data_IF_430687228407
#
_entry.id   IF_430687228407
#
_cell.length_a   1.000
_cell.length_b   1.000
_cell.length_c   1.000
_cell.angle_alpha   90.00
_cell.angle_beta   90.00
_cell.angle_gamma   90.00
#
_symmetry.space_group_name_H-M   'P 1'
#
loop_
_entity.id
_entity.type
_entity.pdbx_description
1 polymer ?
#
# COMPACT_ATOMS: atom_id res chain seq x y z
N UNK A 1 -33.68 32.65 12.04
CA UNK A 1 -33.27 31.42 12.53
C UNK A 1 -32.09 32.49 13.68
N UNK A 2 -31.36 33.36 13.25
CA UNK A 2 -29.88 33.80 13.84
C UNK A 2 -30.01 34.77 14.97
N UNK A 3 -31.33 34.76 15.59
CA UNK A 3 -31.52 35.66 16.39
C UNK A 3 -31.88 35.65 17.91
N UNK A 4 -32.01 33.91 18.06
CA UNK A 4 -32.03 33.54 19.16
C UNK A 4 -31.40 32.36 19.59
N UNK A 5 -30.61 32.17 18.39
CA UNK A 5 -29.83 30.84 19.07
C UNK A 5 -28.40 31.29 19.04
N UNK A 6 -27.26 31.51 20.04
CA UNK A 6 -25.97 31.55 19.90
C UNK A 6 -25.42 30.25 19.03
N UNK A 7 -24.25 30.41 18.61
CA UNK A 7 -23.70 29.24 17.93
C UNK A 7 -22.45 28.69 19.19
N UNK A 8 -22.37 27.85 19.78
CA UNK A 8 -21.69 26.95 20.54
C UNK A 8 -20.84 25.98 20.04
N UNK A 9 -19.75 26.72 19.12
CA UNK A 9 -18.67 25.65 18.74
C UNK A 9 -17.87 24.43 19.32
N UNK A 10 -18.46 23.12 19.98
CA UNK A 10 -17.88 22.26 20.06
C UNK A 10 -16.18 21.84 19.26
N UNK A 11 -14.94 21.93 19.97
CA UNK A 11 -14.14 21.22 19.24
C UNK A 11 -14.26 19.88 19.57
N UNK A 12 -13.49 18.75 18.96
CA UNK A 12 -12.69 17.57 18.85
C UNK A 12 -11.93 17.94 20.57
N UNK A 13 -12.01 16.74 20.95
CA UNK A 13 -10.97 16.23 22.39
C UNK A 13 -9.37 15.97 21.69
N UNK A 14 -8.70 16.51 22.63
CA UNK A 14 -7.42 15.88 22.20
C UNK A 14 -7.06 14.82 22.71
N UNK A 15 -6.33 14.25 22.65
CA UNK A 15 -5.44 13.10 23.02
C UNK A 15 -5.37 12.87 24.39
N UNK A 16 -4.87 13.65 25.39
CA UNK A 16 -4.99 13.89 26.26
C UNK A 16 -6.29 13.96 27.17
N UNK A 17 -7.60 14.81 26.74
CA UNK A 17 -8.73 14.61 26.81
C UNK A 17 -8.96 13.65 26.97
N UNK A 18 -9.23 12.84 25.39
CA UNK A 18 -9.83 11.25 25.62
C UNK A 18 -9.29 10.73 26.72
N UNK A 19 -7.88 10.71 27.38
CA UNK A 19 -7.35 9.36 28.09
C UNK A 19 -8.09 9.94 29.25
N UNK A 20 -8.01 11.09 30.04
CA UNK A 20 -9.17 11.06 30.72
C UNK A 20 -10.06 10.94 30.99
N UNK A 21 -10.95 10.92 29.83
CA UNK A 21 -12.55 10.39 29.64
C UNK A 21 -12.25 9.08 29.46
N UNK A 22 -11.65 8.25 28.70
CA UNK A 22 -11.00 6.89 28.87
C UNK A 22 -10.89 6.26 30.81
N UNK A 23 -10.00 6.87 31.05
CA UNK A 23 -9.92 6.52 32.55
C UNK A 23 -11.01 7.14 33.78
N UNK A 24 -11.64 7.56 33.32
CA UNK A 24 -12.94 8.27 34.24
C UNK A 24 -14.47 6.90 33.78
N UNK A 25 -14.46 6.19 32.85
CA UNK A 25 -15.51 5.89 32.02
C UNK A 25 -14.69 4.25 32.74
N UNK A 26 -13.95 3.99 32.68
CA UNK A 26 -12.99 2.68 32.56
C UNK A 26 -13.77 1.63 33.84
N UNK A 27 -14.27 2.01 34.78
CA UNK A 27 -14.24 1.05 35.93
C UNK A 27 -16.19 0.63 35.56
N UNK A 28 -17.01 1.44 34.65
CA UNK A 28 -17.83 0.83 34.28
C UNK A 28 -17.38 0.00 33.37
N UNK A 29 -16.74 -0.15 32.20
CA UNK A 29 -16.17 -1.06 31.20
C UNK A 29 -15.87 -2.01 31.71
N UNK A 30 -14.87 -2.10 33.17
CA UNK A 30 -14.29 -3.47 33.56
C UNK A 30 -15.18 -4.26 34.23
N UNK A 31 -16.34 -3.43 34.86
CA UNK A 31 -17.63 -4.04 35.89
C UNK A 31 -18.39 -4.94 35.14
N UNK A 32 -19.20 -4.01 33.60
CA UNK A 32 -19.97 -4.67 32.82
C UNK A 32 -19.57 -6.01 32.27
N UNK A 33 -17.95 -5.92 31.70
CA UNK A 33 -17.37 -6.84 31.05
C UNK A 33 -16.69 -7.59 31.51
N UNK A 34 -16.22 -7.43 32.40
CA UNK A 34 -15.44 -8.56 33.76
C UNK A 34 -14.03 -8.79 33.37
N UNK A 35 -13.30 -7.75 32.91
CA UNK A 35 -12.34 -7.50 32.25
C UNK A 35 -11.06 -6.40 33.11
N UNK A 36 -10.12 -6.73 33.37
CA UNK A 36 -9.31 -5.80 34.03
C UNK A 36 -8.28 -4.80 32.30
N UNK A 37 -8.69 -3.31 32.51
CA UNK A 37 -8.23 -2.42 31.81
C UNK A 37 -6.71 -2.05 32.80
N UNK A 38 -5.78 -2.31 31.99
CA UNK A 38 -4.30 -1.33 32.37
C UNK A 38 -4.37 0.44 32.07
N UNK A 39 -4.18 1.44 32.60
CA UNK A 39 -4.02 1.84 32.66
C UNK A 39 -3.15 2.64 31.25
N UNK A 40 -1.75 1.89 31.33
CA UNK A 40 -0.61 1.97 30.43
C UNK A 40 -0.97 1.65 28.89
N UNK A 41 -1.87 0.59 28.71
CA UNK A 41 -3.24 0.27 27.54
C UNK A 41 -3.86 1.38 27.45
N UNK A 42 -4.60 1.83 27.89
CA UNK A 42 -5.45 3.30 27.50
C UNK A 42 -4.72 4.20 26.56
N UNK A 43 -3.43 4.53 26.96
CA UNK A 43 -2.58 5.27 26.48
C UNK A 43 -2.13 4.44 25.03
N UNK A 44 -1.47 3.15 24.64
CA UNK A 44 -1.38 3.01 23.79
C UNK A 44 -2.63 2.80 22.92
N UNK A 45 -3.83 1.90 23.32
CA UNK A 45 -5.01 2.22 22.20
C UNK A 45 -5.66 3.83 21.63
N UNK A 46 -5.16 5.14 22.74
CA UNK A 46 -5.20 6.42 21.60
C UNK A 46 -4.18 6.50 20.74
N UNK A 47 -3.03 5.95 21.10
CA UNK A 47 -2.03 5.61 19.65
C UNK A 47 -2.53 5.02 18.65
N UNK A 48 -2.86 3.37 19.14
CA UNK A 48 -3.42 2.81 17.85
C UNK A 48 -4.21 3.61 17.17
N UNK A 49 -5.48 4.03 17.84
CA UNK A 49 -6.59 4.64 16.75
C UNK A 49 -6.13 6.03 16.42
N UNK A 50 -5.18 5.93 17.13
CA UNK A 50 -4.72 7.44 16.51
C UNK A 50 -4.43 7.68 14.71
N UNK A 51 -2.79 6.85 14.77
CA UNK A 51 -2.45 6.02 13.62
C UNK A 51 -3.42 5.96 12.02
N UNK A 52 -4.48 4.70 12.83
CA UNK A 52 -5.55 4.01 12.27
C UNK A 52 -6.44 4.42 11.47
N UNK A 53 -7.45 5.04 12.61
CA UNK A 53 -8.43 5.56 12.57
C UNK A 53 -8.54 7.38 12.37
N UNK A 54 -8.32 7.94 10.71
CA UNK A 54 -8.14 8.65 10.70
C UNK A 54 -9.51 9.43 10.48
N UNK A 55 -10.66 9.06 9.75
CA UNK A 55 -11.71 9.55 9.12
C UNK A 55 -12.73 9.36 10.47
N UNK A 56 -12.34 9.29 11.94
CA UNK A 56 -13.52 10.04 13.28
C UNK A 56 -12.79 10.18 13.79
N UNK A 57 -13.82 11.16 14.35
CA UNK A 57 -13.32 11.89 15.79
C UNK A 57 -12.87 11.84 17.06
N UNK A 58 -12.32 12.33 18.19
CA UNK A 58 -12.06 11.78 19.01
C UNK A 58 -13.72 12.25 20.59
N UNK A 59 -13.71 12.09 20.97
CA UNK A 59 -13.61 10.71 22.37
C UNK A 59 -13.82 9.18 21.52
N UNK A 60 -14.81 9.30 20.74
CA UNK A 60 -15.70 8.47 20.27
C UNK A 60 -14.68 7.26 19.30
N UNK A 61 -14.51 7.58 18.57
CA UNK A 61 -13.73 6.33 18.04
C UNK A 61 -13.36 5.76 18.70
N UNK A 62 -12.28 6.40 20.00
CA UNK A 62 -11.02 5.45 20.75
C UNK A 62 -12.56 4.39 22.00
N UNK A 63 -13.52 5.22 22.27
CA UNK A 63 -14.49 4.69 23.15
C UNK A 63 -15.08 2.92 22.38
N UNK A 64 -15.49 3.02 20.76
CA UNK A 64 -15.81 2.32 20.34
C UNK A 64 -15.08 1.23 20.64
N UNK A 65 -13.68 1.44 20.22
CA UNK A 65 -12.80 0.38 19.43
C UNK A 65 -12.51 0.15 21.29
N UNK A 66 -12.31 0.40 22.34
CA UNK A 66 -12.22 0.03 23.66
C UNK A 66 -13.52 -1.11 23.93
N UNK A 67 -14.62 -0.36 23.43
CA UNK A 67 -15.73 -1.29 23.80
C UNK A 67 -15.50 -2.82 23.25
N UNK A 68 -15.51 -2.70 22.25
CA UNK A 68 -15.35 -3.64 21.11
C UNK A 68 -14.44 -4.44 21.43
N UNK A 69 -13.15 -4.70 21.70
CA UNK A 69 -12.29 -4.70 22.68
C UNK A 69 -12.28 -5.76 23.81
N UNK A 70 -12.93 -5.31 24.67
CA UNK A 70 -13.79 -5.52 26.27
C UNK A 70 -14.44 -6.97 25.78
N UNK A 71 -15.57 -6.59 24.57
CA UNK A 71 -16.68 -7.51 24.12
C UNK A 71 -15.62 -8.76 23.51
N UNK A 72 -14.91 -8.82 22.62
CA UNK A 72 -13.83 -9.87 22.11
C UNK A 72 -13.08 -10.26 23.36
N UNK A 73 -12.30 -9.43 23.82
CA UNK A 73 -11.73 -10.64 25.34
C UNK A 73 -13.01 -11.27 26.22
N UNK A 74 -13.77 -10.70 26.33
CA UNK A 74 -14.69 -11.49 27.19
C UNK A 74 -15.51 -12.64 26.12
N UNK A 75 -15.53 -12.54 25.26
CA UNK A 75 -15.68 -13.70 23.83
C UNK A 75 -14.88 -14.95 24.24
N UNK A 76 -13.25 -14.36 23.95
CA UNK A 76 -12.45 -15.12 24.39
C UNK A 76 -12.14 -15.91 26.07
N UNK A 77 -12.79 -15.31 27.24
CA UNK A 77 -12.90 -15.87 28.13
C UNK A 77 -11.25 -15.18 28.92
N UNK A 78 -10.81 -14.30 28.13
CA UNK A 78 -9.50 -13.58 29.07
C UNK A 78 -10.38 -12.46 30.26
N UNK A 79 -9.31 -12.44 31.21
CA UNK A 79 -9.37 -11.78 32.32
C UNK A 79 -8.88 -10.47 32.49
N UNK A 80 -8.04 -10.21 31.65
CA UNK A 80 -7.03 -8.63 31.31
C UNK A 80 -7.06 -8.10 29.74
N UNK A 81 -7.57 -7.17 29.74
CA UNK A 81 -7.64 -6.49 27.99
C UNK A 81 -5.86 -6.50 28.09
N UNK A 82 -5.66 -7.27 26.77
CA UNK A 82 -4.51 -7.24 26.07
C UNK A 82 -3.87 -6.41 24.51
N UNK A 83 -2.94 -5.92 24.57
CA UNK A 83 -2.56 -4.73 22.94
C UNK A 83 -2.78 -5.94 22.46
N UNK A 84 -2.48 -7.01 21.97
CA UNK A 84 -2.86 -7.84 20.38
C UNK A 84 -4.46 -8.01 20.61
N UNK A 85 -5.38 -8.29 21.58
CA UNK A 85 -6.59 -8.00 21.63
C UNK A 85 -7.29 -6.62 20.84
N UNK A 86 -6.77 -5.39 21.38
CA UNK A 86 -6.77 -4.20 20.60
C UNK A 86 -6.75 -4.44 19.33
N UNK A 87 -5.17 -4.50 18.88
CA UNK A 87 -5.27 -4.57 17.28
C UNK A 87 -5.60 -5.20 16.66
N UNK A 88 -5.68 -6.54 16.99
CA UNK A 88 -6.87 -7.49 15.93
C UNK A 88 -8.70 -6.99 16.12
N UNK A 89 -8.97 -6.00 17.27
CA UNK A 89 -9.96 -5.34 16.91
C UNK A 89 -10.12 -4.71 15.74
N UNK A 90 -8.93 -3.27 15.77
CA UNK A 90 -8.81 -1.84 14.98
C UNK A 90 -8.79 -3.11 13.61
N UNK A 91 -7.96 -4.21 12.93
CA UNK A 91 -7.82 -4.42 11.93
C UNK A 91 -9.23 -5.24 11.69
N UNK A 92 -10.41 -5.72 12.32
CA UNK A 92 -11.29 -6.08 12.40
C UNK A 92 -12.60 -4.91 11.86
N UNK A 93 -12.74 -4.32 12.90
CA UNK A 93 -13.19 -2.74 12.57
C UNK A 93 -12.77 -2.09 11.03
N UNK A 94 -11.43 -1.86 10.95
CA UNK A 94 -11.24 -1.13 9.43
C UNK A 94 -11.07 -2.13 8.07
N UNK A 95 -11.22 -3.60 8.73
CA UNK A 95 -11.08 -4.38 7.66
C UNK A 95 -9.70 -4.37 7.16
N UNK A 96 -8.86 -4.87 7.77
CA UNK A 96 -7.21 -4.38 7.46
C UNK A 96 -6.41 -5.35 7.66
N UNK A 97 -5.03 -5.38 7.43
CA UNK A 97 -4.16 -6.23 7.80
C UNK A 97 -2.82 -5.58 8.45
N UNK A 98 -2.69 -5.47 10.28
CA UNK A 98 -1.74 -5.00 10.46
C UNK A 98 -0.48 -5.99 10.70
N UNK A 99 0.82 -5.50 10.12
CA UNK A 99 2.06 -6.49 9.81
C UNK A 99 2.53 -7.48 10.88
N UNK A 100 2.01 -7.06 12.57
CA UNK A 100 3.05 -7.29 13.93
C UNK A 100 2.23 -8.89 13.64
N UNK A 101 1.07 -9.38 12.92
CA UNK A 101 0.35 -10.98 12.99
C UNK A 101 0.00 -11.28 12.16
N UNK A 102 1.06 -10.40 10.65
CA UNK A 102 1.22 -11.39 9.09
C UNK A 102 2.22 -12.43 9.19
N UNK A 103 1.06 -13.49 8.51
CA UNK A 103 2.19 -15.05 8.18
C UNK A 103 2.73 -14.97 6.82
N UNK A 104 3.49 -14.08 6.89
CA UNK A 104 4.54 -14.02 5.89
C UNK A 104 4.58 -14.94 4.72
N UNK A 105 4.56 -15.70 5.23
CA UNK A 105 5.07 -16.97 4.61
C UNK A 105 3.98 -17.59 3.27
N UNK A 106 2.45 -17.36 4.39
CA UNK A 106 1.19 -17.59 3.33
C UNK A 106 1.30 -16.13 2.35
N UNK A 107 1.61 -15.18 3.16
CA UNK A 107 1.69 -14.05 1.65
C UNK A 107 2.32 -14.17 0.21
N UNK A 108 3.94 -15.00 1.00
CA UNK A 108 4.71 -15.08 -0.18
C UNK A 108 4.12 -15.77 -0.90
N UNK A 109 3.83 -17.07 -0.35
CA UNK A 109 2.73 -18.19 -1.46
C UNK A 109 2.37 -17.19 -2.41
N UNK A 110 0.84 -16.24 -1.76
CA UNK A 110 -0.17 -16.07 -2.55
C UNK A 110 0.31 -15.06 -3.48
N UNK A 111 1.11 -14.09 -3.13
CA UNK A 111 1.94 -13.29 -4.33
C UNK A 111 2.54 -13.95 -5.12
N UNK A 112 3.55 -15.47 -4.98
CA UNK A 112 3.82 -15.96 -5.79
C UNK A 112 2.82 -16.96 -7.09
N UNK A 113 1.75 -17.10 -6.27
CA UNK A 113 0.86 -17.56 -7.16
C UNK A 113 0.25 -16.59 -8.56
N UNK A 114 -0.35 -15.33 -8.07
CA UNK A 114 -0.23 -14.45 -8.58
C UNK A 114 0.82 -14.03 -10.12
N UNK A 115 2.20 -13.70 -9.38
CA UNK A 115 2.91 -12.94 -9.86
C UNK A 115 4.50 -14.26 -10.17
N UNK A 116 4.01 -14.84 -11.46
CA UNK A 116 5.39 -15.91 -12.17
C UNK A 116 6.11 -15.58 -12.84
N UNK A 117 7.14 -16.29 -12.22
CA UNK A 117 8.67 -15.48 -12.90
C UNK A 117 9.92 -14.54 -11.65
N UNK A 118 8.93 -14.49 -10.79
CA UNK A 118 9.82 -13.42 -9.91
C UNK A 118 9.51 -13.15 -8.43
N UNK A 119 9.86 -14.78 -8.29
CA UNK A 119 10.24 -15.08 -6.68
C UNK A 119 10.63 -14.35 -5.77
N UNK A 120 12.24 -14.19 -6.11
CA UNK A 120 13.14 -13.46 -5.94
C UNK A 120 12.64 -12.52 -5.17
N UNK A 121 12.12 -11.26 -6.46
CA UNK A 121 11.83 -10.06 -6.15
C UNK A 121 10.68 -10.10 -5.50
N UNK A 122 9.94 -11.01 -4.86
CA UNK A 122 9.00 -10.87 -3.92
C UNK A 122 9.43 -11.71 -2.10
N UNK A 123 9.96 -12.41 -2.59
CA UNK A 123 10.91 -12.44 -1.29
C UNK A 123 11.44 -11.45 -0.70
N UNK A 124 12.38 -10.79 -1.64
CA UNK A 124 12.87 -9.48 -1.07
C UNK A 124 11.79 -8.67 -0.14
N UNK A 125 10.50 -8.37 -0.67
CA UNK A 125 9.41 -7.65 -0.40
C UNK A 125 8.94 -8.21 0.53
N UNK A 126 8.90 -9.47 1.01
CA UNK A 126 8.70 -9.97 2.07
C UNK A 126 9.68 -9.66 3.33
N UNK A 127 11.09 -10.25 3.19
CA UNK A 127 11.91 -9.66 3.65
C UNK A 127 11.90 -8.23 4.36
N UNK A 128 11.93 -7.54 3.91
CA UNK A 128 11.60 -5.89 4.03
C UNK A 128 10.61 -5.86 5.45
N UNK A 129 9.59 -6.33 4.83
CA UNK A 129 7.92 -6.22 5.18
C UNK A 129 7.92 -7.58 6.93
N UNK A 130 9.16 -7.92 6.58
CA UNK A 130 9.44 -8.56 8.59
C UNK A 130 10.57 -7.52 9.46
N UNK A 131 11.39 -6.71 8.19
CA UNK A 131 12.52 -6.30 9.24
C UNK A 131 11.90 -4.79 9.41
N UNK A 132 11.18 -4.22 8.66
CA UNK A 132 10.71 -2.52 9.04
C UNK A 132 9.52 -2.57 9.28
N UNK A 133 8.86 -1.78 9.66
CA UNK A 133 7.18 -1.15 10.03
C UNK A 133 7.22 -0.25 8.76
N UNK A 134 5.56 0.42 8.87
CA UNK A 134 5.83 1.27 7.65
C UNK A 134 6.08 2.47 8.58
N UNK A 135 5.94 3.39 7.11
CA UNK A 135 5.85 3.19 5.71
C UNK A 135 7.07 2.54 5.02
N UNK A 136 6.75 1.57 4.25
CA UNK A 136 7.61 1.08 3.66
C UNK A 136 7.58 1.11 2.31
N UNK A 137 8.69 1.19 1.09
CA UNK A 137 9.04 2.05 -0.13
C UNK A 137 9.68 0.88 -0.85
N UNK A 138 9.23 0.34 -1.86
CA UNK A 138 9.77 -0.36 -2.97
C UNK A 138 9.76 0.22 -4.20
N UNK A 139 11.14 -0.48 -4.78
CA UNK A 139 11.38 0.54 -6.24
C UNK A 139 11.39 -0.62 -7.34
N UNK A 140 10.61 -0.58 -8.20
CA UNK A 140 10.34 -2.04 -9.05
C UNK A 140 11.10 -1.73 -10.55
N UNK A 141 12.25 -2.08 -10.84
CA UNK A 141 12.52 -2.04 -12.32
C UNK A 141 12.74 -3.29 -13.31
N UNK A 142 12.72 -3.62 -14.28
CA UNK A 142 12.87 -3.70 -15.20
C UNK A 142 11.52 -3.96 -16.78
N UNK A 143 11.81 -5.04 -17.68
CA UNK A 143 10.90 -5.03 -18.87
C UNK A 143 9.32 -4.56 -18.72
N UNK A 144 8.74 -3.91 -19.62
CA UNK A 144 7.50 -3.95 -19.74
C UNK A 144 6.90 -5.18 -19.69
N UNK A 145 5.38 -5.31 -19.16
CA UNK A 145 4.34 -6.56 -18.91
C UNK A 145 4.94 -7.31 -17.89
N UNK A 146 6.51 -7.38 -17.36
CA UNK A 146 7.04 -8.29 -16.29
C UNK A 146 5.93 -8.09 -14.73
N UNK A 147 4.56 -7.75 -14.81
CA UNK A 147 4.12 -7.81 -13.93
C UNK A 147 4.28 -6.66 -12.72
N UNK A 148 5.29 -5.52 -12.35
CA UNK A 148 5.13 -4.89 -11.44
C UNK A 148 3.81 -3.87 -11.07
N UNK A 149 2.90 -3.34 -11.91
CA UNK A 149 1.89 -3.06 -11.46
C UNK A 149 1.11 -3.99 -10.53
N UNK A 150 1.17 -5.36 -11.44
CA UNK A 150 0.05 -6.30 -10.52
C UNK A 150 0.63 -6.60 -9.22
N UNK A 151 2.07 -6.72 -9.27
CA UNK A 151 2.59 -6.85 -7.47
C UNK A 151 1.98 -6.08 -7.00
N UNK A 152 1.73 -4.54 -7.32
CA UNK A 152 0.73 -3.37 -6.46
C UNK A 152 -0.53 -4.15 -6.21
N UNK A 153 -0.98 -4.38 -7.33
CA UNK A 153 -2.49 -4.81 -6.91
C UNK A 153 -2.48 -5.92 -5.92
N UNK A 154 -1.86 -6.77 -5.89
CA UNK A 154 -2.08 -7.98 -5.61
C UNK A 154 -1.42 -7.97 -4.25
N UNK A 155 -0.48 -7.56 -3.60
CA UNK A 155 -0.18 -6.70 -2.17
C UNK A 155 -1.31 -6.29 -1.75
N UNK A 156 -2.10 -5.03 -2.40
CA UNK A 156 -2.82 -3.98 -1.82
C UNK A 156 -4.26 -5.30 -1.12
N UNK A 157 -4.54 -6.15 -2.36
CA UNK A 157 -5.56 -7.55 -2.19
C UNK A 157 -5.17 -8.32 -0.93
N UNK A 158 -4.04 -8.56 -1.14
CA UNK A 158 -3.39 -9.90 0.31
C UNK A 158 -3.74 -9.17 1.59
N UNK A 159 -2.84 -7.53 1.54
CA UNK A 159 -3.01 -7.01 2.51
C UNK A 159 -4.69 -6.38 3.07
N UNK A 160 -5.13 -6.48 2.03
CA UNK A 160 -6.42 -5.70 2.30
C UNK A 160 -6.72 -4.22 2.67
N UNK A 161 -5.45 -3.79 1.68
CA UNK A 161 -5.39 -2.07 2.13
C UNK A 161 -6.02 -1.30 0.32
N UNK A 162 -6.27 -0.44 0.64
CA UNK A 162 -6.57 0.54 -0.09
C UNK A 162 -5.83 0.62 -1.50
N UNK A 163 -6.11 0.47 -2.62
CA UNK A 163 -5.34 0.56 -3.96
C UNK A 163 -5.47 1.93 -4.57
N UNK A 164 -4.16 2.75 -4.60
CA UNK A 164 -4.08 4.12 -5.52
C UNK A 164 -3.04 4.14 -6.24
N UNK A 165 -3.36 4.02 -7.47
CA UNK A 165 -2.35 4.10 -8.66
C UNK A 165 -2.22 5.44 -9.47
N UNK A 166 -0.74 6.15 -8.93
CA UNK A 166 -0.72 7.62 -9.98
C UNK A 166 0.05 6.83 -11.04
N UNK A 167 -0.23 7.38 -12.17
CA UNK A 167 0.21 7.67 -13.88
C UNK A 167 1.14 8.91 -13.96
N UNK A 168 2.69 8.24 -13.47
CA UNK A 168 3.67 9.48 -13.64
C UNK A 168 3.45 10.11 -15.08
N UNK A 169 3.06 9.68 -15.96
CA UNK A 169 2.91 10.43 -17.07
C UNK A 169 2.21 11.31 -17.23
N UNK A 170 1.43 11.63 -16.62
CA UNK A 170 0.44 12.96 -16.01
C UNK A 170 0.73 13.95 -15.44
N UNK A 171 1.86 13.82 -14.79
CA UNK A 171 2.70 14.67 -13.83
C UNK A 171 4.05 14.75 -14.67
N UNK A 172 4.28 14.83 -15.88
CA UNK A 172 5.56 15.51 -16.72
C UNK A 172 6.12 16.61 -16.35
N UNK A 173 4.35 17.87 -15.87
CA UNK A 173 4.76 19.13 -16.38
C UNK A 173 4.59 19.58 -14.88
N UNK A 174 5.60 20.39 -14.18
CA UNK A 174 5.13 21.17 -12.60
C UNK A 174 4.47 21.58 -12.43
N UNK A 175 3.05 22.12 -13.12
CA UNK A 175 2.00 22.40 -12.39
C UNK A 175 1.12 21.59 -12.06
N UNK A 176 1.57 20.59 -12.39
CA UNK A 176 0.61 18.65 -12.41
C UNK A 176 1.11 18.50 -10.47
N UNK A 177 1.67 19.35 -10.22
CA UNK A 177 2.11 19.08 -8.89
C UNK A 177 0.54 19.45 -8.21
N UNK A 178 0.39 20.23 -8.42
CA UNK A 178 -0.84 21.07 -8.00
C UNK A 178 -2.28 20.52 -8.29
N UNK A 179 -2.11 19.53 -9.39
CA UNK A 179 -3.33 18.45 -9.58
C UNK A 179 -3.26 17.23 -8.21
N UNK A 180 -1.89 16.94 -7.99
CA UNK A 180 -1.79 16.20 -6.92
C UNK A 180 -1.93 16.26 -5.55
N UNK A 181 -2.01 17.70 -5.46
CA UNK A 181 -1.76 18.22 -3.30
C UNK A 181 -2.65 19.14 -3.66
N UNK A 182 -2.72 20.01 -4.66
CA UNK A 182 -3.95 21.38 -4.15
C UNK A 182 -5.32 20.75 -4.60
N UNK A 183 -6.14 21.50 -4.06
CA UNK A 183 -7.53 22.01 -4.17
C UNK A 183 -8.25 22.98 -5.02
N UNK A 184 -8.15 22.51 -6.42
CA UNK A 184 -9.17 23.64 -7.06
C UNK A 184 -10.62 23.36 -6.96
N UNK A 185 -11.02 24.16 -6.43
CA UNK A 185 -12.74 24.24 -5.94
C UNK A 185 -12.94 23.47 -4.89
N UNK A 186 -12.83 23.90 -3.49
CA UNK A 186 -13.07 23.36 -2.43
C UNK A 186 -13.17 21.96 -1.77
N UNK A 187 -12.12 20.93 -3.06
CA UNK A 187 -12.62 19.57 -3.06
C UNK A 187 -10.92 19.16 -2.41
N UNK A 188 -10.60 18.47 -1.72
CA UNK A 188 -9.28 17.69 -1.59
C UNK A 188 -9.10 17.11 -2.88
N UNK A 189 -7.51 17.26 -2.87
CA UNK A 189 -6.85 16.61 -4.17
C UNK A 189 -6.86 14.80 -3.55
N UNK A 190 -7.11 14.14 -5.11
CA UNK A 190 -7.36 12.41 -5.28
C UNK A 190 -6.30 11.86 -3.90
N UNK A 191 -5.35 12.26 -4.31
CA UNK A 191 -4.24 11.73 -3.40
C UNK A 191 -4.48 12.10 -1.53
N UNK A 192 -4.83 13.26 -1.40
CA UNK A 192 -5.16 14.00 -0.06
C UNK A 192 -6.50 13.43 0.98
N UNK A 193 -7.68 13.61 -0.12
CA UNK A 193 -8.73 12.51 0.08
C UNK A 193 -8.56 11.17 0.32
N UNK A 194 -8.34 10.37 -0.64
CA UNK A 194 -8.13 8.70 -0.19
C UNK A 194 -7.16 8.83 0.77
N UNK A 195 -6.14 9.09 1.07
CA UNK A 195 -5.08 9.08 2.58
C UNK A 195 -5.83 9.79 3.75
N UNK A 196 -6.80 10.79 3.78
CA UNK A 196 -7.30 10.69 4.60
C UNK A 196 -8.73 9.51 4.95
N UNK A 197 -9.01 8.78 4.32
CA UNK A 197 -10.43 8.67 4.06
C UNK A 197 -9.67 6.74 4.28
N UNK A 198 -8.73 6.22 3.68
CA UNK A 198 -7.77 5.05 3.79
C UNK A 198 -6.82 5.50 3.84
N UNK A 199 -6.48 5.36 5.27
CA UNK A 199 -4.86 5.26 6.07
C UNK A 199 -3.96 4.50 5.80
N UNK A 200 -4.51 3.13 5.17
CA UNK A 200 -3.79 1.74 4.99
C UNK A 200 -4.24 2.05 3.38
N UNK A 201 -2.84 2.69 2.68
CA UNK A 201 -3.18 2.62 1.31
C UNK A 201 -1.65 1.93 0.85
N UNK A 202 -1.49 1.43 -0.17
CA UNK A 202 -0.67 0.64 -1.41
C UNK A 202 -0.66 1.75 -2.68
N UNK A 203 0.38 2.90 -2.40
CA UNK A 203 0.02 3.78 -3.30
C UNK A 203 1.20 3.21 -4.55
N UNK A 204 0.90 3.18 -5.56
CA UNK A 204 1.83 2.98 -6.98
C UNK A 204 2.14 4.13 -7.86
N UNK A 205 3.37 4.68 -7.84
CA UNK A 205 3.39 5.59 -8.44
C UNK A 205 4.67 4.42 -9.64
N UNK A 206 3.57 4.77 -10.53
CA UNK A 206 3.67 3.80 -12.52
C UNK A 206 4.59 5.32 -13.18
N UNK A 207 5.75 4.06 -13.78
CA UNK A 207 6.51 5.24 -14.75
C UNK A 207 6.98 6.31 -13.98
N UNK A 208 7.52 5.93 -12.77
CA UNK A 208 8.74 7.30 -11.64
C UNK A 208 9.37 8.05 -12.83
N UNK A 209 10.13 7.44 -13.79
CA UNK A 209 10.89 8.25 -14.79
C UNK A 209 10.75 9.35 -15.30
N UNK A 210 9.47 9.05 -15.72
CA UNK A 210 8.45 10.46 -16.51
C UNK A 210 8.01 11.02 -15.36
N UNK A 211 8.23 11.47 -13.92
CA UNK A 211 7.37 12.43 -13.18
C UNK A 211 8.40 13.37 -13.49
N UNK A 212 7.74 15.19 -13.44
CA UNK A 212 8.95 15.83 -12.81
C UNK A 212 9.44 16.09 -11.31
N UNK A 213 10.26 16.95 -11.73
CA UNK A 213 11.34 17.07 -10.37
C UNK A 213 11.02 17.76 -9.16
N UNK A 214 9.95 18.04 -9.50
CA UNK A 214 9.57 18.32 -8.10
C UNK A 214 8.51 17.47 -7.12
N UNK A 215 7.90 16.47 -8.04
CA UNK A 215 7.62 15.41 -7.34
C UNK A 215 8.37 14.00 -7.18
N UNK A 216 9.43 14.34 -7.50
CA UNK A 216 10.55 13.37 -6.87
C UNK A 216 10.74 14.16 -5.65
N UNK A 217 11.26 15.37 -5.63
CA UNK A 217 11.89 15.91 -4.29
C UNK A 217 10.48 15.99 -2.95
N UNK A 218 8.95 16.44 -3.52
CA UNK A 218 7.94 15.60 -2.77
C UNK A 218 8.21 14.62 -2.06
N UNK A 219 8.21 13.04 -2.98
CA UNK A 219 8.14 11.86 -2.37
C UNK A 219 9.38 11.58 -1.80
N UNK A 220 10.43 12.09 -1.57
CA UNK A 220 11.70 12.22 -1.10
C UNK A 220 11.55 12.92 0.08
N UNK A 221 10.73 14.01 0.38
CA UNK A 221 10.42 14.89 2.01
C UNK A 221 9.64 13.96 2.02
N UNK A 222 8.51 13.44 1.79
CA UNK A 222 7.86 12.44 2.54
C UNK A 222 7.86 10.99 3.12
N UNK A 223 9.25 10.73 2.50
CA UNK A 223 10.26 9.24 3.26
C UNK A 223 11.13 9.58 4.37
N UNK A 224 11.63 10.84 4.20
CA UNK A 224 12.23 11.33 5.32
C UNK A 224 11.16 11.78 6.84
N UNK A 225 9.68 12.38 6.34
CA UNK A 225 9.05 13.35 7.33
C UNK A 225 7.79 12.12 7.85
N UNK A 226 7.51 11.23 6.74
CA UNK A 226 6.21 10.80 6.99
C UNK A 226 4.91 10.93 6.83
N UNK A 227 5.18 12.54 6.71
CA UNK A 227 3.89 13.24 6.63
C UNK A 227 4.42 14.24 5.38
N UNK A 228 2.99 14.88 5.04
CA UNK A 228 3.04 15.97 4.00
C UNK A 228 2.46 17.18 5.19
N UNK A 229 2.59 17.98 4.92
CA UNK A 229 2.13 19.61 5.50
C UNK A 229 1.70 20.22 4.24
N UNK A 230 0.32 20.99 3.89
CA UNK A 230 0.17 21.72 3.08
C UNK A 230 0.26 22.76 3.80
N UNK A 231 -0.06 24.28 2.74
CA UNK A 231 0.24 25.38 3.23
C UNK A 231 -1.31 26.08 4.42
N UNK A 232 -2.09 25.58 4.30
CA UNK A 232 -2.96 25.51 5.16
C UNK A 232 -3.00 24.68 6.53
N UNK A 233 -1.35 24.20 6.58
CA UNK A 233 -1.38 23.67 7.72
C UNK A 233 -1.75 22.21 8.28
N UNK A 234 -2.63 21.62 7.49
CA UNK A 234 -3.00 20.35 6.81
C UNK A 234 -2.12 19.67 7.04
N UNK A 235 -1.64 18.33 7.98
CA UNK A 235 -0.86 17.06 7.88
C UNK A 235 -1.24 16.32 7.53
N UNK A 236 -0.78 15.40 6.97
CA UNK A 236 -1.04 14.27 5.88
C UNK A 236 -0.20 12.94 6.22
N UNK A 237 -0.80 12.25 6.85
CA UNK A 237 0.22 11.25 7.89
C UNK A 237 0.04 10.21 6.63
N UNK A 238 1.96 9.38 5.97
CA UNK A 238 1.74 8.46 5.61
C UNK A 238 2.18 7.49 6.15
N UNK A 239 2.66 7.34 7.51
CA UNK A 239 2.63 6.11 8.90
C UNK A 239 2.04 4.89 8.04
N UNK A 240 0.89 4.83 7.48
CA UNK A 240 0.46 3.57 6.88
C UNK A 240 0.18 2.92 5.52
N UNK A 241 1.29 3.80 4.53
CA UNK A 241 1.56 3.52 3.02
C UNK A 241 2.39 2.36 2.77
N UNK A 242 2.05 1.70 2.00
CA UNK A 242 3.58 0.74 1.16
C UNK A 242 3.50 1.49 -0.32
N UNK A 243 4.87 2.72 -0.52
CA UNK A 243 5.14 2.54 -1.84
C UNK A 243 5.71 1.82 -2.59
N UNK A 244 4.78 1.75 -3.98
CA UNK A 244 5.59 0.96 -5.17
C UNK A 244 5.83 1.95 -6.08
N UNK A 245 7.04 2.17 -6.34
CA UNK A 245 7.34 2.81 -7.31
C UNK A 245 8.23 1.43 -8.83
N UNK A 246 7.51 2.40 -10.01
CA UNK A 246 8.67 1.27 -11.10
C UNK A 246 8.44 2.19 -12.24
N UNK A 247 9.50 1.65 -12.52
CA UNK A 247 10.35 2.19 -14.09
C UNK A 247 10.54 1.36 -15.05
N UNK A 248 9.98 1.46 -16.26
CA UNK A 248 10.03 0.77 -17.48
C UNK A 248 11.58 0.83 -17.38
N UNK A 249 12.89 0.10 -17.97
CA UNK A 249 13.97 0.02 -18.01
C UNK A 249 14.96 -1.22 -17.96
N UNK A 250 15.52 -1.08 -19.18
CA UNK A 250 16.27 -2.75 -19.48
C UNK A 250 17.35 -1.79 -20.56
N UNK A 251 17.77 -0.72 -19.79
CA UNK A 251 18.99 -0.06 -20.48
C UNK A 251 20.35 -1.06 -20.10
N UNK A 252 20.31 -2.11 -20.53
CA UNK A 252 22.17 -2.44 -20.95
C UNK A 252 22.29 -1.77 -22.34
N UNK A 253 22.97 -1.25 -22.24
CA UNK A 253 23.73 -0.31 -23.43
C UNK A 253 25.01 -0.97 -23.09
N UNK A 254 25.40 -2.03 -23.44
CA UNK A 254 26.90 -2.52 -24.34
C UNK A 254 27.32 -1.99 -24.68
N UNK A 255 28.10 -0.73 -24.61
CA UNK A 255 29.37 0.10 -25.62
C UNK A 255 30.41 0.21 -24.98
N UNK A 256 31.21 -0.75 -24.67
CA UNK A 256 32.22 -0.54 -24.52
C UNK A 256 33.22 -1.76 -23.80
N UNK A 257 34.29 -1.84 -23.92
CA UNK A 257 35.51 -2.92 -23.68
C UNK A 257 35.45 -2.76 -22.17
N UNK A 258 35.33 -2.58 -21.47
CA UNK A 258 35.47 -2.62 -19.96
C UNK A 258 34.04 -3.38 -19.62
N UNK A 259 34.06 -4.78 -19.05
CA UNK A 259 33.27 -5.18 -17.81
C UNK A 259 32.71 -4.45 -16.84
N UNK A 260 32.09 -3.29 -16.79
CA UNK A 260 31.46 -2.98 -15.55
C UNK A 260 29.91 -3.19 -15.56
N UNK A 261 29.21 -3.99 -15.12
CA UNK A 261 27.57 -4.33 -15.32
C UNK A 261 27.29 -3.19 -14.42
N UNK A 262 26.75 -1.98 -15.08
CA UNK A 262 26.59 -0.57 -14.28
C UNK A 262 24.71 -0.60 -15.06
N UNK A 263 23.41 -0.94 -14.04
CA UNK A 263 22.18 -0.91 -14.48
C UNK A 263 22.43 0.82 -14.25
N UNK A 264 22.09 1.08 -15.57
CA UNK A 264 21.31 2.63 -15.30
C UNK A 264 19.89 2.43 -15.35
N UNK A 265 19.29 2.34 -14.12
CA UNK A 265 18.30 3.48 -13.62
C UNK A 265 18.23 4.65 -13.40
N UNK A 266 17.56 5.14 -13.42
CA UNK A 266 17.68 6.97 -12.92
C UNK A 266 18.42 6.97 -11.89
N UNK A 267 19.29 7.25 -11.25
CA UNK A 267 20.06 7.55 -10.02
C UNK A 267 20.18 9.35 -9.91
N UNK A 268 18.46 9.07 -9.12
CA UNK A 268 17.81 10.24 -8.17
C UNK A 268 18.17 10.29 -6.71
N UNK A 269 17.92 10.94 -6.11
CA UNK A 269 18.49 11.31 -4.53
C UNK A 269 16.87 10.08 -3.49
N UNK A 270 16.14 10.09 -4.63
CA UNK A 270 14.61 9.21 -4.46
C UNK A 270 15.46 8.02 -3.73
N UNK A 271 16.36 7.35 -4.96
CA UNK A 271 16.35 5.90 -4.59
C UNK A 271 17.27 5.71 -3.53
N UNK A 272 17.81 6.29 -2.86
CA UNK A 272 19.00 5.90 -1.79
C UNK A 272 18.41 6.24 -0.69
N UNK A 273 17.10 6.51 -0.53
CA UNK A 273 15.71 6.65 0.34
C UNK A 273 14.73 5.63 0.40
N UNK A 274 14.72 4.53 -0.82
CA UNK A 274 14.24 3.52 -0.72
C UNK A 274 14.41 2.68 -0.19
N UNK A 275 13.77 1.46 0.43
CA UNK A 275 14.23 0.75 1.14
C UNK A 275 14.60 -0.98 0.61
N UNK A 276 14.16 -0.58 -0.50
CA UNK A 276 14.43 -1.89 -0.85
C UNK A 276 14.53 -1.96 -2.40
N UNK A 277 15.26 -2.18 -3.10
CA UNK A 277 14.75 -2.37 -5.20
C UNK A 277 15.44 -3.81 -5.34
N UNK A 278 13.93 -3.97 -6.41
CA UNK A 278 13.49 -5.29 -6.81
C UNK A 278 13.89 -4.98 -8.19
N UNK A 279 15.09 -6.09 -8.91
CA UNK A 279 14.64 -6.55 -10.24
C UNK A 279 13.91 -7.34 -10.66
N UNK A 280 12.94 -6.88 -11.63
CA UNK A 280 12.51 -7.66 -12.70
C UNK A 280 12.80 -8.43 -13.95
N UNK A 281 13.06 -9.75 -14.08
CA UNK A 281 13.16 -10.17 -14.80
C UNK A 281 12.58 -10.59 -16.22
N UNK A 282 13.09 -10.78 -17.69
CA UNK A 282 11.83 -11.01 -19.06
C UNK A 282 11.60 -12.49 -18.47
N UNK A 283 10.38 -12.48 -18.89
CA UNK A 283 9.56 -13.72 -18.89
C UNK A 283 9.86 -14.79 -19.39
N UNK A 284 10.33 -16.14 -18.79
CA UNK A 284 10.71 -17.18 -20.42
C UNK A 284 9.38 -17.37 -20.50
N UNK A 285 9.38 -18.25 -22.05
CA UNK A 285 8.49 -18.82 -22.29
C UNK A 285 7.46 -20.06 -21.77
N UNK A 286 8.23 -20.55 -20.96
CA UNK A 286 7.39 -21.25 -19.88
C UNK A 286 6.65 -20.55 -19.16
N UNK A 287 7.08 -19.51 -18.85
CA UNK A 287 6.21 -18.96 -17.45
C UNK A 287 5.01 -17.96 -18.34
N UNK A 288 5.44 -17.23 -19.64
CA UNK A 288 3.92 -17.02 -20.64
C UNK A 288 3.22 -18.01 -20.62
N UNK A 289 3.33 -19.32 -20.94
CA UNK A 289 2.64 -20.61 -21.00
C UNK A 289 1.89 -20.73 -19.52
N UNK A 290 2.50 -20.70 -18.42
CA UNK A 290 1.13 -20.82 -17.31
C UNK A 290 0.90 -19.71 -17.36
N UNK A 291 0.83 -18.48 -17.42
CA UNK A 291 -0.01 -16.88 -17.32
C UNK A 291 -1.09 -17.17 -17.93
N UNK A 292 -0.67 -17.79 -19.29
CA UNK A 292 -2.03 -18.06 -19.93
C UNK A 292 -2.76 -18.52 -19.57
N UNK A 293 -2.70 -19.88 -19.09
CA UNK A 293 -3.12 -21.12 -18.48
C UNK A 293 -3.97 -20.84 -17.27
N UNK A 294 -3.41 -19.77 -16.62
CA UNK A 294 -4.02 -19.79 -15.02
C UNK A 294 -5.17 -18.13 -15.22
N UNK A 295 -4.98 -17.33 -16.38
CA UNK A 295 -6.04 -16.14 -16.66
C UNK A 295 -6.94 -16.20 -17.69
N UNK A 296 -6.68 -17.46 -18.38
CA UNK A 296 -8.33 -17.49 -19.31
C UNK A 296 -8.99 -18.99 -19.23
N UNK A 297 -8.04 -19.68 -18.52
CA UNK A 297 -8.99 -20.96 -18.49
C UNK A 297 -9.12 -21.54 -20.12
N UNK A 298 -8.48 -21.38 -21.39
CA UNK A 298 -8.11 -21.06 -22.55
C UNK A 298 -7.37 -22.22 -22.70
N UNK A 299 -7.92 -23.62 -22.88
CA UNK A 299 -6.97 -24.57 -23.54
C UNK A 299 -6.05 -24.22 -24.52
N UNK A 300 -4.97 -24.48 -25.28
CA UNK A 300 -4.20 -23.64 -26.19
C UNK A 300 -5.08 -24.60 -27.86
N UNK A 301 -5.62 -24.99 -27.77
CA UNK A 301 -6.59 -25.53 -28.61
C UNK A 301 -7.78 -24.41 -28.88
N UNK A 302 -8.12 -23.47 -28.43
CA UNK A 302 -8.73 -22.35 -28.40
C UNK A 302 -8.49 -21.32 -28.56
N UNK A 303 -7.65 -20.78 -28.36
CA UNK A 303 -6.56 -19.50 -28.96
C UNK A 303 -6.13 -19.89 -30.55
N UNK A 304 -5.96 -21.39 -30.57
CA UNK A 304 -5.68 -21.67 -32.36
C UNK A 304 -6.77 -21.57 -33.11
N UNK A 305 -7.98 -22.25 -32.14
CA UNK A 305 -9.11 -22.07 -33.11
C UNK A 305 -9.46 -20.63 -33.48
N UNK A 306 -9.25 -19.64 -32.47
CA UNK A 306 -9.64 -18.12 -32.25
C UNK A 306 -8.85 -17.36 -33.29
N UNK A 307 -7.62 -17.90 -33.45
CA UNK A 307 -6.53 -17.18 -34.06
C UNK A 307 -6.69 -17.41 -36.26
N UNK A 308 -7.32 -18.72 -36.35
CA UNK A 308 -7.87 -19.17 -37.56
C UNK A 308 -9.37 -18.54 -37.81
N UNK A 309 -10.08 -17.84 -36.53
CA UNK A 309 -11.57 -17.24 -37.36
C UNK A 309 -11.23 -15.55 -37.79
N UNK A 310 -10.29 -14.70 -37.46
CA UNK A 310 -9.91 -13.64 -37.00
C UNK A 310 -8.99 -13.70 -38.40
N UNK A 311 -8.33 -14.09 -39.49
CA UNK A 311 -7.85 -13.58 -40.39
C UNK A 311 -6.57 -12.43 -40.27
N UNK A 312 -6.34 -12.72 -39.00
CA UNK A 312 -5.00 -11.28 -38.88
C UNK A 312 -3.55 -12.15 -38.79
N UNK A 313 -2.68 -11.69 -40.14
CA UNK A 313 -1.46 -12.52 -40.39
C UNK A 313 -0.59 -12.23 -39.39
N UNK A 314 -0.37 -12.28 -38.43
CA UNK A 314 0.65 -12.35 -37.60
C UNK A 314 1.68 -13.51 -38.09
N UNK A 315 2.84 -12.93 -38.04
CA UNK A 315 3.87 -13.88 -38.47
C UNK A 315 4.68 -14.68 -37.10
N UNK A 316 3.64 -15.34 -36.09
CA UNK A 316 4.08 -16.08 -35.37
C UNK A 316 4.29 -17.74 -35.96
N UNK A 317 3.76 -17.78 -37.39
CA UNK A 317 4.39 -19.41 -37.69
C UNK A 317 6.11 -19.30 -37.99
N UNK A 318 6.49 -18.24 -38.28
CA UNK A 318 7.70 -17.74 -38.79
C UNK A 318 8.62 -18.55 -36.89
N UNK A 319 7.81 -18.12 -35.53
CA UNK A 319 8.55 -18.20 -34.37
C UNK A 319 8.06 -19.52 -34.04
N UNK A 320 7.31 -20.06 -34.32
CA UNK A 320 6.98 -21.61 -34.37
C UNK A 320 7.08 -22.82 -34.76
N UNK A 321 7.64 -22.10 -36.27
CA UNK A 321 8.65 -23.32 -36.82
C UNK A 321 10.58 -23.09 -36.69
N UNK A 322 10.71 -22.28 -35.51
CA UNK A 322 11.43 -22.54 -35.06
C UNK A 322 11.97 -23.44 -33.30
N UNK A 323 10.42 -23.34 -33.27
CA UNK A 323 10.48 -23.97 -31.91
C UNK A 323 10.42 -25.69 -32.25
N UNK A 324 10.09 -25.95 -33.59
CA UNK A 324 10.09 -27.53 -33.91
C UNK A 324 10.91 -28.04 -34.23
N UNK A 325 12.04 -26.78 -34.83
CA UNK A 325 13.81 -27.63 -35.23
C UNK A 325 14.61 -27.45 -33.88
N UNK A 326 13.99 -27.08 -32.63
CA UNK A 326 14.95 -27.03 -31.76
C UNK A 326 14.75 -27.91 -30.89
N UNK A 327 13.64 -29.12 -30.60
CA UNK A 327 13.00 -30.63 -30.02
C UNK A 327 13.68 -31.30 -31.05
#
# INVERSE_FOLDING_TARGET
>A
MNRRFSIVTLKENTKEETLEILKGIKGYYESYHQIKIDNVLLKELIELVDCHIKNRTYPDKAIDILDLSCVKAKFYHEKELTKNRIVETIEKYLNITIHHQMDYQKLEKQLNKDILGQEKGIHQMIETFQHKQLPISFFIYGPTSCGKTLTAKSLAKYLNYHYLKLDMNQYQESHSLYKLLETYHEKPSLLLSTLQSYPHTVLLLDHIDQACEEIIHLFSQIFDDGYYEDQAKRKISFENVVFIMSQTGTSRCCMGFKKSRQTKYLKHELFDKVDQIIEYQPLSKEIIEKIIHLREHISIEKIHNLLKEEHIPINLSKMMKQIKQMS
#
